data_IF_464955924211
#
_entry.id   IF_464955924211
#
_cell.length_a   1.000
_cell.length_b   1.000
_cell.length_c   1.000
_cell.angle_alpha   90.00
_cell.angle_beta   90.00
_cell.angle_gamma   90.00
#
_symmetry.space_group_name_H-M   'P 1'
#
loop_
_entity.id
_entity.type
_entity.pdbx_description
1 polymer ?
#
# COMPACT_ATOMS: atom_id res chain seq x y z
N UNK A 1 52.24 3.78 48.26
CA UNK A 1 50.96 4.87 48.18
C UNK A 1 51.26 4.96 46.10
N UNK A 2 50.13 4.78 45.84
CA UNK A 2 48.96 3.72 45.88
C UNK A 2 49.01 3.78 43.94
N UNK A 3 48.49 2.19 43.90
CA UNK A 3 48.02 1.92 42.56
C UNK A 3 46.33 2.26 42.10
N UNK A 4 46.59 3.21 41.00
CA UNK A 4 44.94 3.67 40.47
C UNK A 4 44.82 2.68 39.52
N UNK A 5 43.98 1.51 39.65
CA UNK A 5 43.41 0.82 39.03
C UNK A 5 42.44 1.13 38.04
N UNK A 6 42.73 0.77 36.62
CA UNK A 6 41.50 1.20 36.01
C UNK A 6 40.46 -0.66 35.47
N UNK A 7 38.76 0.27 36.31
CA UNK A 7 38.54 -1.07 36.80
C UNK A 7 37.55 -1.07 34.74
N UNK A 8 37.89 -1.87 34.13
CA UNK A 8 37.20 -2.38 32.79
C UNK A 8 36.19 -2.82 33.31
N UNK A 9 35.05 -1.94 33.04
CA UNK A 9 33.51 -2.64 33.63
C UNK A 9 33.16 -3.41 31.74
N UNK A 10 32.45 -4.98 32.37
CA UNK A 10 32.54 -5.68 31.28
C UNK A 10 31.46 -4.87 30.76
N UNK A 11 31.04 -5.45 28.68
CA UNK A 11 30.11 -4.72 27.99
C UNK A 11 28.48 -5.34 28.61
N UNK A 12 27.88 -4.61 28.60
CA UNK A 12 26.49 -4.45 28.75
C UNK A 12 26.32 -5.69 27.16
N UNK A 13 25.33 -6.42 26.85
CA UNK A 13 25.02 -6.97 25.94
C UNK A 13 23.65 -7.16 25.99
N UNK A 14 22.73 -6.28 25.32
CA UNK A 14 21.96 -5.88 25.45
C UNK A 14 20.73 -6.90 25.18
N UNK A 15 20.34 -7.14 26.42
CA UNK A 15 18.83 -7.95 26.50
C UNK A 15 18.09 -7.88 26.05
N UNK A 16 17.66 -8.78 24.98
CA UNK A 16 16.71 -8.99 24.16
C UNK A 16 15.86 -8.79 24.97
N UNK A 17 15.00 -8.14 25.59
CA UNK A 17 13.49 -9.02 26.16
C UNK A 17 12.69 -9.18 25.12
N UNK A 18 12.53 -10.42 24.44
CA UNK A 18 12.00 -10.87 23.34
C UNK A 18 10.62 -11.07 24.44
N UNK A 19 9.71 -9.97 25.03
CA UNK A 19 8.48 -9.62 26.10
C UNK A 19 7.06 -10.62 24.51
N UNK A 20 7.41 -12.18 24.35
CA UNK A 20 6.46 -12.66 23.98
C UNK A 20 4.95 -12.19 24.65
N UNK A 21 4.48 -11.19 24.00
CA UNK A 21 3.03 -10.60 24.10
C UNK A 21 1.82 -12.28 24.11
N UNK A 22 1.27 -12.27 25.43
CA UNK A 22 -0.01 -13.70 25.42
C UNK A 22 -0.46 -13.91 24.09
N UNK A 23 -0.54 -14.65 23.39
CA UNK A 23 -0.80 -14.77 21.96
C UNK A 23 -2.47 -14.97 22.29
N UNK A 24 -3.35 -14.28 22.17
CA UNK A 24 -4.24 -14.49 22.10
C UNK A 24 -4.84 -15.65 21.28
N UNK A 25 -5.46 -17.06 21.97
CA UNK A 25 -6.04 -18.19 21.03
C UNK A 25 -7.33 -17.92 20.35
N UNK A 26 -7.67 -16.98 19.48
CA UNK A 26 -8.62 -16.44 18.90
C UNK A 26 -8.21 -14.89 18.42
N UNK A 27 -8.28 -14.61 16.99
CA UNK A 27 -8.00 -13.41 16.57
C UNK A 27 -8.93 -12.44 16.77
N UNK A 28 -8.94 -11.51 17.42
CA UNK A 28 -10.28 -10.56 17.65
C UNK A 28 -11.08 -10.74 16.62
N UNK A 29 -12.20 -10.02 16.68
CA UNK A 29 -13.57 -9.88 15.82
C UNK A 29 -12.87 -8.58 16.39
N UNK A 30 -13.37 -8.20 14.50
CA UNK A 30 -13.59 -6.23 14.43
C UNK A 30 -14.77 -6.08 14.37
N UNK A 31 -15.13 -4.96 15.37
CA UNK A 31 -16.40 -4.34 15.50
C UNK A 31 -16.75 -3.41 14.88
N UNK A 32 -17.55 -2.59 13.78
CA UNK A 32 -17.91 -1.24 12.79
C UNK A 32 -17.81 -0.22 13.80
N UNK A 33 -18.71 -0.70 14.60
CA UNK A 33 -19.12 0.69 15.69
C UNK A 33 -17.97 1.40 16.20
N UNK A 34 -16.41 0.43 16.66
CA UNK A 34 -15.20 0.67 17.14
C UNK A 34 -14.69 1.33 16.29
N UNK A 35 -14.64 1.30 14.78
CA UNK A 35 -14.33 2.53 13.53
C UNK A 35 -14.47 3.84 13.25
N UNK A 36 -14.05 4.38 13.93
CA UNK A 36 -14.25 6.02 13.88
C UNK A 36 -14.53 6.57 12.46
N UNK A 37 -13.19 6.37 11.84
CA UNK A 37 -13.00 6.80 10.57
C UNK A 37 -12.11 5.67 9.73
N UNK A 38 -11.07 5.18 10.38
CA UNK A 38 -9.82 4.01 10.09
C UNK A 38 -9.74 3.33 11.14
N UNK A 39 -9.08 2.08 10.59
CA UNK A 39 -8.88 1.34 11.59
C UNK A 39 -7.66 0.49 11.21
N UNK A 40 -6.34 0.14 11.24
CA UNK A 40 -5.36 -0.91 10.94
C UNK A 40 -5.79 -2.11 11.48
N UNK A 41 -6.15 -3.16 10.46
CA UNK A 41 -6.45 -4.48 10.72
C UNK A 41 -5.16 -5.17 10.78
N UNK A 42 -4.02 -4.79 11.10
CA UNK A 42 -2.91 -6.25 11.20
C UNK A 42 -3.23 -6.84 12.72
N UNK A 43 -3.49 -6.23 13.51
CA UNK A 43 -4.04 -7.15 14.96
C UNK A 43 -5.08 -7.95 14.74
N UNK A 44 -6.23 -7.97 13.65
CA UNK A 44 -7.49 -8.69 13.59
C UNK A 44 -6.91 -9.40 12.77
N UNK A 45 -5.72 -9.56 11.93
CA UNK A 45 -5.42 -10.75 11.11
C UNK A 45 -5.15 -11.87 11.17
N UNK A 46 -4.99 -13.11 10.49
CA UNK A 46 -4.87 -13.98 10.74
C UNK A 46 -3.99 -14.17 9.28
N UNK A 47 -2.55 -14.86 9.18
CA UNK A 47 -2.16 -14.86 7.90
C UNK A 47 -1.62 -16.92 7.76
N UNK A 48 -1.32 -16.89 6.64
CA UNK A 48 -1.42 -18.32 6.39
C UNK A 48 -0.24 -18.22 4.62
N UNK A 49 0.77 -18.85 5.15
CA UNK A 49 1.96 -18.83 4.14
C UNK A 49 1.82 -20.17 3.22
N UNK A 50 1.59 -19.41 1.83
CA UNK A 50 1.41 -20.34 0.58
C UNK A 50 2.80 -20.13 -0.10
N UNK A 51 3.91 -20.80 0.51
CA UNK A 51 5.20 -20.56 -0.48
C UNK A 51 4.82 -21.30 -1.68
N UNK A 52 4.58 -22.07 -1.98
CA UNK A 52 4.14 -22.70 -3.30
C UNK A 52 3.44 -22.61 -4.12
N UNK A 53 2.08 -21.19 -3.85
CA UNK A 53 1.09 -20.83 -4.74
C UNK A 53 0.06 -21.69 -5.03
N UNK A 54 -0.37 -22.99 -3.99
CA UNK A 54 -1.13 -23.89 -4.49
C UNK A 54 -2.69 -24.34 -4.05
N UNK A 55 -2.52 -22.68 -2.93
CA UNK A 55 -3.76 -22.45 -2.06
C UNK A 55 -5.27 -22.33 -3.03
N UNK A 56 -6.20 -22.34 -3.32
CA UNK A 56 -7.32 -21.56 -3.59
C UNK A 56 -8.12 -20.97 -2.69
N UNK A 57 -9.08 -20.35 -3.11
CA UNK A 57 -9.88 -19.92 -2.01
C UNK A 57 -10.88 -21.50 -1.28
N UNK A 58 -11.08 -21.88 -2.10
CA UNK A 58 -12.10 -23.17 -1.16
C UNK A 58 -11.03 -24.32 -0.21
N UNK A 59 -9.70 -24.03 -0.86
CA UNK A 59 -8.84 -24.73 0.17
C UNK A 59 -8.76 -23.77 1.65
N UNK A 60 -8.18 -22.49 0.90
CA UNK A 60 -8.01 -21.58 2.05
C UNK A 60 -9.50 -20.95 3.15
N UNK A 61 -9.96 -21.81 2.79
CA UNK A 61 -11.41 -21.21 3.79
C UNK A 61 -12.10 -22.76 4.14
N UNK A 62 -10.97 -23.95 3.85
CA UNK A 62 -11.49 -25.19 4.42
C UNK A 62 -11.13 -25.32 5.65
N UNK A 63 -11.66 -26.40 6.40
CA UNK A 63 -11.53 -26.40 7.98
C UNK A 63 -9.97 -26.82 8.71
N UNK A 64 -9.75 -27.63 7.52
CA UNK A 64 -8.82 -28.06 7.57
C UNK A 64 -7.07 -27.43 7.51
N UNK A 65 -7.13 -26.41 6.71
CA UNK A 65 -6.29 -25.36 6.98
C UNK A 65 -6.54 -24.23 8.56
N UNK A 66 -7.53 -24.20 8.61
CA UNK A 66 -7.68 -23.20 9.94
C UNK A 66 -6.74 -23.31 10.49
N UNK A 67 -6.42 -24.40 11.61
CA UNK A 67 -5.39 -23.97 12.35
C UNK A 67 -4.00 -23.86 11.87
N UNK A 68 -3.84 -23.81 10.51
CA UNK A 68 -2.11 -23.01 10.11
C UNK A 68 -2.40 -21.45 10.04
N UNK A 69 -3.54 -20.66 10.15
CA UNK A 69 -3.54 -19.40 10.16
C UNK A 69 -2.80 -19.53 11.98
N UNK A 70 -1.92 -17.99 11.58
CA UNK A 70 -1.34 -17.59 12.79
C UNK A 70 -1.41 -15.97 12.91
N UNK A 71 -1.83 -15.65 13.93
CA UNK A 71 -2.05 -14.11 14.27
C UNK A 71 -0.68 -13.39 14.66
N UNK A 72 -0.46 -11.97 13.77
CA UNK A 72 1.29 -11.61 13.90
C UNK A 72 1.67 -12.48 13.63
N UNK A 73 2.01 -13.09 12.62
CA UNK A 73 2.91 -13.61 11.76
C UNK A 73 4.17 -12.70 11.15
N UNK A 74 5.46 -12.67 11.58
CA UNK A 74 6.37 -12.34 10.80
C UNK A 74 6.54 -12.87 9.38
N UNK A 75 6.73 -12.29 8.03
CA UNK A 75 6.45 -13.18 6.56
C UNK A 75 8.14 -12.48 6.40
N UNK A 76 8.60 -12.91 5.32
CA UNK A 76 10.11 -12.86 5.23
C UNK A 76 10.24 -12.48 3.95
N UNK A 77 11.28 -12.41 2.93
CA UNK A 77 10.95 -11.68 1.32
C UNK A 77 11.09 -13.68 0.77
N UNK A 78 11.12 -14.00 1.14
CA UNK A 78 11.21 -15.93 0.56
C UNK A 78 9.24 -15.77 0.08
N UNK A 79 8.70 -15.17 1.09
CA UNK A 79 7.05 -15.44 1.18
C UNK A 79 6.40 -14.85 0.41
N UNK A 80 6.53 -15.14 -1.28
CA UNK A 80 5.66 -14.75 -2.52
C UNK A 80 4.30 -14.88 -2.72
N UNK A 81 3.59 -15.64 -1.90
CA UNK A 81 2.15 -15.66 -1.59
C UNK A 81 1.71 -15.77 -0.03
N UNK A 82 0.51 -15.11 0.07
CA UNK A 82 0.33 -15.20 1.59
C UNK A 82 -1.35 -15.00 1.46
N UNK A 83 -1.68 -15.82 2.49
CA UNK A 83 -3.26 -15.76 3.16
C UNK A 83 -3.56 -15.17 3.83
N UNK A 84 -4.61 -13.90 3.77
CA UNK A 84 -4.99 -13.10 5.05
C UNK A 84 -6.92 -13.64 5.44
N UNK A 85 -6.52 -13.83 6.34
CA UNK A 85 -8.16 -13.82 6.80
C UNK A 85 -8.45 -12.99 7.97
N UNK A 86 -9.86 -12.23 7.71
CA UNK A 86 -10.07 -11.68 8.99
C UNK A 86 -11.71 -11.80 9.41
N UNK A 87 -12.32 -11.41 10.50
CA UNK A 87 -13.68 -11.50 10.58
C UNK A 87 -14.87 -9.82 11.08
N UNK A 88 -15.09 -9.53 10.26
CA UNK A 88 -15.68 -8.17 10.77
C UNK A 88 -17.18 -8.22 10.76
N UNK A 89 -17.73 -7.61 12.02
CA UNK A 89 -19.18 -7.75 12.68
C UNK A 89 -19.69 -6.44 12.20
N UNK A 90 -20.76 -5.83 11.49
CA UNK A 90 -21.51 -4.99 11.30
C UNK A 90 -23.01 -4.74 12.74
N UNK A 91 -22.07 -3.90 13.52
CA UNK A 91 -23.13 -3.71 14.76
C UNK A 91 -23.69 -2.34 14.41
N UNK A 92 -23.72 -2.06 13.54
CA UNK A 92 -23.91 -0.33 13.02
C UNK A 92 -25.59 -0.42 12.88
N UNK A 93 -26.59 -1.35 12.65
CA UNK A 93 -27.45 -1.07 12.64
C UNK A 93 -28.39 -1.46 11.30
N UNK A 94 -27.59 -0.91 10.44
CA UNK A 94 -27.88 -1.05 8.45
C UNK A 94 -26.64 -1.31 7.71
N UNK A 95 -27.09 -1.93 6.68
CA UNK A 95 -26.25 -1.85 5.33
C UNK A 95 -24.78 -1.21 5.41
N UNK A 96 -23.57 -1.39 5.73
CA UNK A 96 -22.50 -0.31 5.35
C UNK A 96 -21.57 -0.61 4.51
N UNK A 97 -20.99 -0.06 3.48
CA UNK A 97 -19.80 -0.04 2.39
C UNK A 97 -18.42 0.44 3.25
N UNK A 98 -17.61 -0.32 3.22
CA UNK A 98 -16.14 -0.11 3.90
C UNK A 98 -15.21 -0.39 2.50
N UNK A 99 -14.23 0.78 2.67
CA UNK A 99 -12.95 0.71 1.80
C UNK A 99 -11.67 0.15 2.42
N UNK A 100 -11.12 -1.22 1.85
CA UNK A 100 -10.03 -1.71 2.42
C UNK A 100 -9.02 -1.56 1.76
N UNK A 101 -7.96 -0.63 2.27
CA UNK A 101 -6.56 -0.40 1.64
C UNK A 101 -5.66 -1.24 2.39
N UNK A 102 -5.19 -1.76 0.98
CA UNK A 102 -3.52 -2.40 1.37
C UNK A 102 -2.79 -1.96 0.90
N UNK A 103 -1.27 -2.70 0.87
CA UNK A 103 -0.04 -2.15 0.83
C UNK A 103 0.15 -2.58 -0.85
N UNK A 104 1.55 -1.75 -1.69
CA UNK A 104 1.72 -1.99 -3.04
C UNK A 104 2.14 -3.70 -3.13
N UNK A 105 1.10 -4.90 -3.32
CA UNK A 105 1.48 -5.74 -3.45
C UNK A 105 1.44 -6.17 -5.37
N UNK A 106 1.54 -7.00 -5.76
CA UNK A 106 1.42 -7.42 -7.33
C UNK A 106 0.56 -7.57 -7.38
N UNK A 107 -0.06 -8.35 -6.86
CA UNK A 107 -1.42 -8.81 -7.03
C UNK A 107 -2.60 -8.98 -5.50
N UNK A 108 -3.36 -8.66 -5.31
CA UNK A 108 -4.41 -8.63 -4.13
C UNK A 108 -5.66 -9.05 -4.52
N UNK A 109 -6.13 -10.52 -3.81
CA UNK A 109 -7.55 -10.97 -4.41
C UNK A 109 -8.28 -11.03 -3.05
N UNK A 110 -9.30 -10.39 -3.04
CA UNK A 110 -10.53 -10.24 -2.01
C UNK A 110 -11.46 -11.37 -2.68
N UNK A 111 -11.75 -12.25 -1.65
CA UNK A 111 -12.83 -12.97 -1.27
C UNK A 111 -14.09 -12.50 -0.21
N UNK A 112 -15.20 -12.59 -0.70
CA UNK A 112 -16.31 -12.54 0.33
C UNK A 112 -17.00 -13.82 0.03
N UNK A 113 -18.56 -13.86 1.01
CA UNK A 113 -19.37 -14.69 0.77
C UNK A 113 -20.26 -14.30 0.21
N UNK A 114 -20.30 -14.76 -1.35
CA UNK A 114 -21.88 -14.16 -2.51
C UNK A 114 -23.25 -14.58 -1.46
N UNK A 115 -24.21 -13.90 -2.44
CA UNK A 115 -25.38 -14.11 -1.99
C UNK A 115 -25.97 -15.51 -2.43
N UNK A 116 -25.35 -16.32 -3.30
CA UNK A 116 -25.55 -17.51 -3.80
C UNK A 116 -24.83 -18.34 -3.64
N UNK A 117 -23.98 -18.45 -2.67
CA UNK A 117 -22.95 -19.81 -2.01
C UNK A 117 -21.73 -20.00 -3.11
N UNK A 118 -21.68 -18.84 -4.10
CA UNK A 118 -20.26 -18.53 -4.84
C UNK A 118 -19.66 -17.20 -3.92
N UNK A 119 -18.50 -16.91 -4.42
CA UNK A 119 -17.57 -16.19 -3.54
C UNK A 119 -17.66 -15.19 -4.52
N UNK A 120 -17.80 -13.94 -4.27
CA UNK A 120 -17.14 -12.48 -4.85
C UNK A 120 -15.59 -12.39 -4.94
N UNK A 121 -15.51 -12.33 -6.09
CA UNK A 121 -14.05 -11.85 -5.97
C UNK A 121 -13.22 -10.11 -6.59
N UNK A 122 -12.76 -9.52 -6.23
CA UNK A 122 -12.32 -8.30 -6.26
C UNK A 122 -10.86 -8.44 -6.01
N UNK A 123 -10.04 -7.74 -7.29
CA UNK A 123 -9.02 -7.75 -7.48
C UNK A 123 -7.92 -6.28 -7.81
N UNK A 124 -6.79 -6.04 -7.15
CA UNK A 124 -6.24 -4.81 -7.06
C UNK A 124 -4.76 -5.36 -7.58
N UNK A 125 -3.52 -3.92 -7.74
CA UNK A 125 -2.54 -4.68 -7.02
C UNK A 125 -1.56 -4.06 -8.68
N UNK A 126 -0.54 -3.86 -8.44
CA UNK A 126 0.45 -3.44 -8.90
C UNK A 126 0.69 -3.54 -10.47
N UNK A 127 0.57 -5.33 -10.78
CA UNK A 127 0.46 -5.28 -11.77
C UNK A 127 -0.59 -6.17 -12.29
N UNK A 128 -1.89 -6.05 -11.79
CA UNK A 128 -3.20 -6.09 -12.12
C UNK A 128 -3.58 -5.38 -13.19
N UNK A 129 -4.03 -5.28 -14.23
CA UNK A 129 -4.60 -3.77 -15.40
C UNK A 129 -5.55 -3.43 -14.71
N UNK A 130 -5.71 -1.60 -14.86
CA UNK A 130 -6.49 -0.46 -14.12
C UNK A 130 -8.06 -1.21 -14.17
N UNK A 131 -7.85 -1.52 -15.04
CA UNK A 131 -9.39 -1.73 -15.70
C UNK A 131 -10.18 -3.12 -14.46
N UNK A 132 -8.94 -3.86 -14.37
CA UNK A 132 -9.48 -5.25 -13.38
C UNK A 132 -9.65 -4.58 -11.91
N UNK A 133 -9.58 -3.30 -11.82
CA UNK A 133 -9.20 -2.90 -10.15
C UNK A 133 -11.11 -3.11 -9.91
N UNK A 134 -11.01 -3.19 -8.56
CA UNK A 134 -12.54 -3.13 -7.91
C UNK A 134 -12.67 -1.40 -7.76
N UNK A 135 -11.91 -0.70 -6.87
CA UNK A 135 -11.76 0.47 -6.98
C UNK A 135 -10.56 1.14 -8.02
N UNK A 136 -11.40 2.03 -9.42
CA UNK A 136 -10.13 2.35 -9.90
C UNK A 136 -9.72 3.59 -9.28
N UNK A 137 -10.73 4.38 -8.90
CA UNK A 137 -10.86 5.96 -9.60
C UNK A 137 -10.35 6.24 -7.63
N UNK A 138 -9.29 6.01 -7.39
CA UNK A 138 -8.82 6.27 -5.95
C UNK A 138 -7.59 6.28 -5.88
N UNK A 139 -7.28 8.16 -5.81
CA UNK A 139 -5.89 8.67 -6.16
C UNK A 139 -4.74 8.59 -5.42
N UNK A 140 -5.46 8.08 -4.30
CA UNK A 140 -3.86 7.81 -2.96
C UNK A 140 -3.78 6.89 -2.55
N UNK A 141 -4.61 5.73 -2.46
CA UNK A 141 -4.46 4.52 -1.94
C UNK A 141 -3.80 3.35 -2.92
N UNK A 142 -4.43 4.16 -4.22
CA UNK A 142 -3.52 2.91 -5.38
C UNK A 142 -4.14 1.39 -5.11
N UNK A 143 -4.53 1.08 -4.42
CA UNK A 143 -4.68 -0.24 -3.59
C UNK A 143 -5.93 -0.48 -3.03
N UNK A 144 -7.23 -0.32 -3.29
CA UNK A 144 -8.60 -0.29 -2.52
C UNK A 144 -9.42 -1.35 -3.06
N UNK A 145 -10.36 -2.00 -2.09
CA UNK A 145 -11.15 -2.81 -1.88
C UNK A 145 -12.37 -2.29 -1.41
N UNK A 146 -13.62 -2.63 -1.97
CA UNK A 146 -14.34 -2.67 -1.35
C UNK A 146 -15.09 -3.36 -0.66
N UNK A 147 -15.56 -3.74 0.43
CA UNK A 147 -16.54 -4.75 1.50
C UNK A 147 -17.49 -4.29 2.27
N UNK A 148 -18.67 -4.90 1.54
CA UNK A 148 -20.39 -4.65 2.02
C UNK A 148 -20.38 -5.41 3.12
N UNK A 149 -20.54 -4.63 4.03
CA UNK A 149 -21.00 -5.43 5.39
C UNK A 149 -22.67 -5.34 6.00
N UNK A 150 -23.48 -6.60 5.52
CA UNK A 150 -24.88 -6.42 5.65
C UNK A 150 -25.04 -6.19 7.54
N UNK A 151 -26.13 -5.55 7.39
CA UNK A 151 -26.75 -5.12 8.63
C UNK A 151 -26.72 -6.51 9.59
N UNK A 152 -25.80 -6.34 11.14
CA UNK A 152 -25.77 -7.63 11.97
C UNK A 152 -25.29 -8.68 11.49
N UNK A 153 -24.94 -8.67 10.63
CA UNK A 153 -23.80 -10.23 10.28
C UNK A 153 -22.71 -10.18 10.06
N UNK A 154 -22.18 -11.09 10.35
CA UNK A 154 -20.58 -11.27 10.44
C UNK A 154 -20.08 -11.94 9.38
N UNK A 155 -19.09 -11.25 8.80
CA UNK A 155 -18.53 -11.45 7.34
C UNK A 155 -17.13 -11.58 7.41
N UNK A 156 -16.88 -12.85 6.91
CA UNK A 156 -14.91 -13.54 6.81
C UNK A 156 -14.56 -12.92 5.81
N UNK A 157 -14.13 -12.20 5.58
CA UNK A 157 -12.78 -12.15 4.49
C UNK A 157 -11.53 -12.67 4.33
N UNK A 158 -11.50 -13.10 3.02
CA UNK A 158 -10.34 -13.96 2.98
C UNK A 158 -9.39 -13.02 1.74
N UNK A 159 -7.89 -12.61 1.94
CA UNK A 159 -7.43 -12.06 0.87
C UNK A 159 -6.27 -12.98 0.22
N UNK A 160 -6.01 -12.98 -0.93
CA UNK A 160 -4.69 -13.51 -1.40
C UNK A 160 -3.56 -12.41 -2.19
N UNK A 161 -2.61 -12.51 -0.90
CA UNK A 161 -1.75 -11.85 -1.69
C UNK A 161 -0.36 -12.55 -2.47
N UNK A 162 -0.01 -11.72 -3.53
CA UNK A 162 1.26 -12.41 -4.39
C UNK A 162 2.21 -11.39 -4.32
N UNK A 163 3.29 -11.62 -4.41
CA UNK A 163 4.64 -10.71 -4.55
C UNK A 163 5.67 -11.16 -5.87
N UNK A 164 5.76 -10.75 -6.98
CA UNK A 164 6.75 -11.44 -7.63
C UNK A 164 8.14 -11.06 -7.98
N UNK A 165 7.51 -9.62 -7.20
CA UNK A 165 9.18 -8.37 -7.59
C UNK A 165 9.66 -8.41 -6.06
N UNK A 166 10.63 -7.93 -6.06
CA UNK A 166 11.61 -7.89 -4.62
C UNK A 166 11.81 -6.38 -4.66
N UNK A 167 11.79 -5.94 -3.29
CA UNK A 167 11.40 -6.32 -2.31
C UNK A 167 10.29 -6.64 -1.90
N UNK A 168 10.15 -7.58 -0.55
CA UNK A 168 8.47 -8.04 -0.22
C UNK A 168 8.14 -6.89 0.19
N UNK A 169 6.76 -6.77 -0.53
CA UNK A 169 5.78 -5.54 0.06
C UNK A 169 5.63 -5.61 1.36
N UNK A 170 5.75 -4.63 2.53
CA UNK A 170 5.12 -4.48 3.55
C UNK A 170 3.40 -4.39 3.52
N UNK A 171 3.27 -5.67 4.79
CA UNK A 171 1.80 -5.92 4.71
C UNK A 171 0.83 -4.82 5.59
N UNK A 172 0.47 -4.30 4.94
CA UNK A 172 -0.36 -2.56 5.62
C UNK A 172 -1.41 -2.57 5.05
N UNK A 173 -2.87 -3.00 6.07
CA UNK A 173 -4.48 -3.22 6.05
C UNK A 173 -4.86 -2.26 6.94
N UNK A 174 -5.33 -1.39 5.96
CA UNK A 174 -6.54 -0.70 7.07
C UNK A 174 -7.84 -0.32 6.20
N UNK A 175 -8.80 0.06 7.35
CA UNK A 175 -10.33 -0.76 6.55
C UNK A 175 -10.50 1.00 7.32
N UNK A 176 -11.45 1.73 5.82
CA UNK A 176 -11.94 2.82 5.71
C UNK A 176 -13.70 3.14 5.71
N UNK A 177 -13.85 4.01 6.70
CA UNK A 177 -15.68 3.99 5.85
C UNK A 177 -16.06 4.63 4.85
N UNK A 178 -16.68 3.93 3.87
CA UNK A 178 -16.45 4.59 2.43
C UNK A 178 -17.21 6.40 2.18
N UNK A 179 -17.62 6.61 3.40
CA UNK A 179 -17.96 7.90 3.31
C UNK A 179 -16.81 9.30 3.87
N UNK A 180 -16.29 8.58 4.80
CA UNK A 180 -14.86 9.53 5.51
C UNK A 180 -13.89 9.64 4.56
N UNK A 181 -13.80 8.26 3.62
CA UNK A 181 -12.43 7.92 2.67
C UNK A 181 -12.57 9.01 1.65
N UNK A 182 -14.18 9.44 1.12
CA UNK A 182 -14.68 10.42 -0.20
C UNK A 182 -14.45 11.79 0.12
N UNK A 183 -14.46 11.86 0.91
CA UNK A 183 -14.40 13.11 1.76
C UNK A 183 -12.86 13.81 1.81
N UNK A 184 -11.99 12.78 2.39
CA UNK A 184 -10.79 12.83 2.56
C UNK A 184 -10.47 12.85 1.67
N UNK A 185 -10.48 11.61 0.77
CA UNK A 185 -10.05 11.70 -0.85
C UNK A 185 -10.35 12.91 -1.90
N UNK A 186 -11.40 14.15 -1.74
CA UNK A 186 -11.68 14.59 -2.19
C UNK A 186 -10.80 16.13 -1.95
N UNK A 187 -10.36 16.31 -0.60
CA UNK A 187 -9.96 17.40 -0.10
C UNK A 187 -8.09 17.21 -0.63
N UNK A 188 -7.92 16.19 -0.36
CA UNK A 188 -6.76 15.73 -0.62
C UNK A 188 -6.28 15.70 -2.50
N UNK A 189 -7.28 15.60 -3.19
CA UNK A 189 -7.63 16.07 -4.81
C UNK A 189 -7.28 17.51 -4.84
N UNK A 190 -8.10 18.44 -3.94
CA UNK A 190 -8.05 19.91 -3.90
C UNK A 190 -6.26 20.20 -3.79
N UNK A 191 -5.72 19.90 -2.81
CA UNK A 191 -4.42 20.31 -2.41
C UNK A 191 -3.80 19.55 -3.29
N UNK A 192 -3.85 18.70 -4.10
CA UNK A 192 -2.91 17.75 -5.06
C UNK A 192 -2.75 18.45 -6.24
N UNK A 193 -3.95 18.95 -6.87
CA UNK A 193 -4.29 19.92 -8.14
C UNK A 193 -3.58 21.04 -7.70
N UNK A 194 -3.64 21.60 -6.72
CA UNK A 194 -3.41 23.09 -6.05
C UNK A 194 -1.51 22.84 -6.67
N UNK A 195 -0.82 21.90 -5.87
CA UNK A 195 0.22 21.24 -5.57
C UNK A 195 1.16 21.62 -7.71
N UNK A 196 0.13 20.48 -8.41
CA UNK A 196 0.40 20.11 -9.43
C UNK A 196 0.25 21.88 -10.25
N UNK A 197 -0.63 22.29 -10.17
CA UNK A 197 -0.84 24.00 -10.37
C UNK A 197 0.73 24.83 -10.32
N UNK A 198 1.08 24.75 -9.00
CA UNK A 198 2.03 25.37 -8.61
C UNK A 198 3.59 25.23 -9.53
N UNK A 199 3.99 23.54 -9.39
CA UNK A 199 4.57 22.80 -10.44
C UNK A 199 4.70 23.21 -11.63
N UNK A 200 3.61 23.26 -12.61
CA UNK A 200 3.29 23.68 -13.95
C UNK A 200 3.86 24.81 -14.02
N UNK A 201 3.39 26.34 -13.13
CA UNK A 201 3.75 27.50 -13.57
C UNK A 201 5.25 27.77 -13.48
N UNK A 202 5.65 27.21 -12.41
CA UNK A 202 7.58 26.80 -12.14
C UNK A 202 8.01 26.83 -13.31
N UNK A 203 7.49 25.60 -14.09
CA UNK A 203 8.17 24.90 -15.22
C UNK A 203 7.94 25.66 -16.39
N UNK A 204 6.73 26.11 -16.87
CA UNK A 204 6.28 26.88 -17.93
C UNK A 204 7.30 28.80 -17.57
N UNK A 205 7.60 28.99 -16.35
CA UNK A 205 8.14 29.89 -16.22
C UNK A 205 9.42 29.65 -16.49
N UNK A 206 10.42 28.77 -16.06
CA UNK A 206 11.65 28.14 -16.37
C UNK A 206 12.13 27.83 -18.04
N UNK A 207 10.97 27.67 -18.72
CA UNK A 207 11.29 27.31 -19.81
C UNK A 207 10.87 28.66 -20.96
N UNK A 208 10.20 29.27 -20.40
CA UNK A 208 9.96 31.00 -20.41
C UNK A 208 11.71 31.65 -20.81
N UNK A 209 12.15 31.56 -19.73
CA UNK A 209 13.47 32.14 -19.45
C UNK A 209 15.04 31.37 -20.13
N UNK A 210 14.17 30.07 -20.50
CA UNK A 210 15.30 29.28 -21.02
C UNK A 210 15.51 29.92 -22.56
N UNK A 211 13.90 29.97 -23.12
CA UNK A 211 13.88 30.36 -24.49
C UNK A 211 14.42 32.19 -24.55
N UNK A 212 14.22 32.84 -23.63
CA UNK A 212 14.87 34.26 -23.71
C UNK A 212 16.20 34.56 -23.73
N UNK A 213 17.16 33.29 -22.44
CA UNK A 213 18.23 33.37 -22.26
C UNK A 213 19.22 32.92 -23.03
N UNK A 214 18.49 31.36 -23.36
CA UNK A 214 19.04 30.34 -24.47
C UNK A 214 20.17 29.43 -23.05
N UNK A 215 20.20 29.68 -22.01
CA UNK A 215 21.45 28.68 -21.23
C UNK A 215 20.93 27.76 -20.97
N UNK A 216 21.70 26.45 -20.90
CA UNK A 216 21.47 25.35 -21.02
C UNK A 216 20.73 24.81 -19.43
N UNK A 217 21.37 25.88 -18.49
CA UNK A 217 21.08 25.50 -16.98
C UNK A 217 20.01 25.40 -16.93
N UNK A 218 18.76 26.20 -17.22
CA UNK A 218 17.20 26.27 -17.55
C UNK A 218 17.10 25.23 -18.26
N UNK A 219 17.10 24.54 -18.79
CA UNK A 219 16.47 23.54 -19.48
C UNK A 219 16.92 22.16 -18.53
N UNK A 220 18.34 22.04 -18.34
CA UNK A 220 18.02 21.04 -17.20
C UNK A 220 17.40 21.06 -15.85
N UNK A 221 17.17 22.14 -15.62
CA UNK A 221 16.44 23.05 -14.35
C UNK A 221 14.39 21.99 -14.48
N UNK A 222 14.20 23.00 -15.98
CA UNK A 222 12.78 22.36 -16.57
C UNK A 222 12.95 20.30 -16.35
N UNK A 223 13.76 19.86 -17.07
CA UNK A 223 13.73 18.76 -16.87
C UNK A 223 14.01 17.60 -15.40
N UNK A 224 14.27 18.54 -14.97
CA UNK A 224 14.63 18.02 -13.44
C UNK A 224 13.17 18.30 -13.23
N UNK A 225 12.55 19.31 -12.93
CA UNK A 225 11.10 19.96 -12.65
C UNK A 225 10.01 18.62 -13.05
N UNK A 226 10.44 18.85 -14.36
CA UNK A 226 9.44 17.56 -15.37
C UNK A 226 9.17 16.26 -14.64
N UNK A 227 10.76 15.66 -14.44
CA UNK A 227 10.69 14.35 -13.66
C UNK A 227 10.56 14.17 -12.34
N UNK A 228 10.75 14.96 -11.43
CA UNK A 228 10.41 15.13 -10.38
C UNK A 228 8.64 15.38 -10.30
N UNK A 229 7.64 16.02 -10.85
CA UNK A 229 6.43 15.84 -10.98
C UNK A 229 6.04 14.37 -11.79
N UNK A 230 6.67 13.88 -13.06
CA UNK A 230 6.25 12.38 -12.82
C UNK A 230 6.48 11.54 -12.05
N UNK A 231 7.49 11.48 -11.40
CA UNK A 231 7.82 10.63 -10.12
C UNK A 231 7.16 10.89 -8.88
N UNK A 232 6.90 11.85 -8.72
CA UNK A 232 5.55 12.05 -7.66
C UNK A 232 4.09 11.81 -7.91
N UNK A 233 3.77 11.95 -9.92
CA UNK A 233 2.99 10.98 -10.48
C UNK A 233 2.32 10.14 -9.94
N UNK A 234 3.59 8.97 -10.63
CA UNK A 234 3.75 7.22 -10.44
C UNK A 234 3.95 7.47 -8.97
N UNK A 235 4.53 7.43 -8.07
CA UNK A 235 4.00 7.53 -6.65
C UNK A 235 2.90 7.38 -5.71
N UNK A 236 2.05 8.45 -6.16
CA UNK A 236 0.65 8.79 -5.94
C UNK A 236 -0.48 7.47 -7.28
N UNK A 237 -0.17 7.06 -8.15
CA UNK A 237 -0.93 6.11 -8.80
C UNK A 237 -1.50 6.94 -10.00
N UNK A 238 -1.53 8.70 -10.16
CA UNK A 238 -1.75 9.28 -11.00
C UNK A 238 -1.43 8.77 -12.29
N UNK A 239 -0.11 8.75 -12.43
CA UNK A 239 0.41 8.34 -13.99
C UNK A 239 0.39 7.31 -14.36
N UNK A 240 -0.57 5.75 -13.86
CA UNK A 240 -0.89 4.77 -14.33
C UNK A 240 -2.44 4.69 -14.66
N UNK A 241 -2.98 5.99 -14.00
CA UNK A 241 -4.39 5.89 -14.75
C UNK A 241 -4.42 6.37 -15.80
N UNK A 242 -3.74 8.13 -15.97
CA UNK A 242 -3.88 9.01 -16.58
C UNK A 242 -3.25 8.73 -18.16
N UNK A 243 -2.27 7.87 -17.96
CA UNK A 243 -0.92 7.94 -18.91
C UNK A 243 -0.67 6.38 -19.31
N UNK A 244 -1.33 5.81 -18.48
CA UNK A 244 -0.71 4.51 -19.00
C UNK A 244 -1.54 2.90 -18.28
N UNK A 245 -2.63 2.91 -18.38
CA UNK A 245 -3.87 2.02 -17.96
C UNK A 245 -3.70 0.85 -17.73
N UNK A 246 -3.18 0.19 -19.34
CA UNK A 246 -2.91 -1.02 -19.67
C UNK A 246 -1.85 -1.48 -19.51
N UNK A 247 -1.12 -0.78 -18.73
CA UNK A 247 1.05 -1.65 -19.23
C UNK A 247 1.08 -1.13 -17.79
N UNK A 248 0.39 -2.47 -16.50
CA UNK A 248 1.07 -2.41 -15.15
C UNK A 248 3.00 -2.61 -15.40
N UNK A 249 3.05 -3.33 -15.89
CA UNK A 249 4.82 -3.16 -16.56
C UNK A 249 5.38 -1.86 -16.46
N UNK A 250 5.09 -1.69 -17.06
CA UNK A 250 5.77 0.12 -17.52
C UNK A 250 5.44 0.74 -16.35
N UNK A 251 4.30 0.62 -15.51
CA UNK A 251 3.95 1.60 -14.28
C UNK A 251 5.08 0.83 -13.47
N UNK A 252 5.44 0.05 -13.08
CA UNK A 252 6.57 -1.05 -12.04
C UNK A 252 7.75 -0.09 -12.40
N UNK A 253 8.72 0.16 -13.30
CA UNK A 253 9.32 0.44 -13.86
C UNK A 253 9.64 1.58 -13.66
N UNK A 254 8.48 2.33 -14.23
CA UNK A 254 8.37 4.31 -15.01
C UNK A 254 8.63 4.91 -13.05
N UNK A 255 8.63 4.60 -12.31
CA UNK A 255 9.35 5.24 -11.04
C UNK A 255 10.89 5.21 -11.00
N UNK A 256 11.36 3.96 -11.00
CA UNK A 256 13.31 4.26 -11.21
C UNK A 256 13.43 4.54 -12.24
N UNK A 257 13.14 4.60 -13.69
CA UNK A 257 13.48 5.41 -14.73
C UNK A 257 13.02 7.25 -14.60
N UNK A 258 11.86 7.50 -14.18
CA UNK A 258 11.78 8.99 -13.53
C UNK A 258 12.70 9.60 -12.12
N UNK A 259 13.17 8.57 -11.52
CA UNK A 259 13.87 9.18 -10.35
C UNK A 259 15.74 8.90 -10.87
N UNK A 260 15.99 8.03 -11.84
CA UNK A 260 17.23 8.21 -12.80
C UNK A 260 17.44 9.48 -13.39
N UNK A 261 16.33 9.84 -13.91
CA UNK A 261 16.39 10.85 -14.73
C UNK A 261 16.08 12.25 -14.11
N UNK A 262 15.69 12.37 -12.75
CA UNK A 262 15.62 13.58 -12.03
C UNK A 262 17.18 13.39 -11.99
N UNK A 263 17.27 12.78 -11.14
CA UNK A 263 18.93 12.41 -10.76
C UNK A 263 19.84 13.23 -11.49
N UNK A 264 20.01 12.59 -12.67
CA UNK A 264 20.97 13.03 -14.03
C UNK A 264 20.89 14.36 -14.30
N UNK A 265 19.68 14.69 -14.65
CA UNK A 265 19.20 16.07 -14.60
C UNK A 265 19.61 16.88 -13.28
N UNK A 266 19.20 16.90 -12.60
CA UNK A 266 19.74 17.54 -11.08
C UNK A 266 21.48 17.70 -11.46
N UNK A 267 21.86 16.92 -11.62
CA UNK A 267 23.46 16.56 -11.53
C UNK A 267 24.20 17.77 -12.98
N UNK A 268 23.16 17.46 -14.10
CA UNK A 268 23.26 18.01 -15.25
C UNK A 268 23.16 19.91 -15.05
N UNK A 269 22.63 20.54 -14.52
CA UNK A 269 22.06 21.49 -13.82
C UNK A 269 23.04 22.06 -12.55
N UNK A 270 23.57 21.74 -11.71
CA UNK A 270 24.53 21.92 -11.03
C UNK A 270 25.65 22.25 -11.62
N UNK A 271 26.30 21.65 -12.96
CA UNK A 271 27.05 21.25 -13.34
C UNK A 271 27.11 22.34 -14.44
N UNK A 272 26.02 22.91 -15.01
CA UNK A 272 25.94 24.16 -15.87
C UNK A 272 25.78 25.80 -15.03
N UNK A 273 26.06 25.23 -14.20
CA UNK A 273 25.72 26.49 -13.00
C UNK A 273 26.89 26.91 -12.37
#
# INVERSE_FOLDING_TARGET
MLRHANAAGPPMRPVQVSRKLPQPAKTPVLYLSRVKAQQDLLPYLEILIDREDRYTIQNAAADSLSTRYEANLSYGDADRSLWGRFTLINDLGYDSEWLLQTSQWDSVACFTPGKTGRWEVKLTGQRVPFSEWNVPKSYHLGTLLQIRAPASKAVTVYLHFKNRSAPPAKLDLTIFESAYFAEWDRNMRYVQGIFLGILLVIILHNLYVFISIREKSYLFFVIYLLSACLFWMISQQYAYELFWPNSPYWNSISQIVFFALMVAAFILFTRSF
#
